data_IF_697514731796
#
_entry.id   IF_697514731796
#
_cell.length_a   1.000
_cell.length_b   1.000
_cell.length_c   1.000
_cell.angle_alpha   90.00
_cell.angle_beta   90.00
_cell.angle_gamma   90.00
#
_symmetry.space_group_name_H-M   'P 1'
#
loop_
_entity.id
_entity.type
_entity.pdbx_description
1 polymer ?
#
# COMPACT_ATOMS: atom_id res chain seq x y z
N UNK A 1 -46.29 19.98 31.28
CA UNK A 1 -44.79 20.42 31.11
C UNK A 1 -43.96 19.45 31.43
N UNK A 2 -44.03 18.54 29.85
CA UNK A 2 -42.39 17.84 30.06
C UNK A 2 -41.07 18.67 29.22
N UNK A 3 -39.94 18.50 29.56
CA UNK A 3 -38.64 18.92 29.84
C UNK A 3 -37.89 18.11 28.74
N UNK A 4 -37.52 18.62 27.47
CA UNK A 4 -36.74 18.11 27.25
C UNK A 4 -35.07 18.55 27.34
N UNK A 5 -34.16 17.70 28.04
CA UNK A 5 -32.87 17.92 28.06
C UNK A 5 -31.77 16.81 27.58
N UNK A 6 -31.60 16.75 26.24
CA UNK A 6 -30.18 15.68 26.20
C UNK A 6 -30.44 15.95 24.41
N UNK A 7 -29.49 16.80 23.79
CA UNK A 7 -28.99 17.23 22.28
C UNK A 7 -27.91 17.50 22.10
N UNK A 8 -26.44 17.50 23.43
CA UNK A 8 -25.35 18.72 23.44
C UNK A 8 -23.95 17.03 22.91
N UNK A 9 -24.57 15.70 22.96
CA UNK A 9 -22.85 15.09 22.13
C UNK A 9 -23.25 14.71 21.03
N UNK A 10 -24.03 15.01 19.89
CA UNK A 10 -23.92 15.55 18.51
C UNK A 10 -22.61 16.47 18.16
N UNK A 11 -22.26 17.83 18.97
CA UNK A 11 -22.32 18.90 17.98
C UNK A 11 -20.51 19.40 18.36
N UNK A 12 -19.79 18.31 19.34
CA UNK A 12 -18.27 18.18 19.72
C UNK A 12 -17.89 17.39 18.67
N UNK A 13 -18.46 16.17 17.71
CA UNK A 13 -17.62 15.57 16.86
C UNK A 13 -17.53 16.44 15.43
N UNK A 14 -18.16 16.97 15.26
CA UNK A 14 -18.37 17.82 13.85
C UNK A 14 -17.51 18.65 13.80
N UNK A 15 -16.94 19.70 15.09
CA UNK A 15 -16.12 20.87 15.28
C UNK A 15 -14.85 20.18 15.26
N UNK A 16 -14.59 18.97 15.67
CA UNK A 16 -13.35 18.35 15.81
C UNK A 16 -12.79 17.65 13.69
N UNK A 17 -14.25 17.60 13.50
CA UNK A 17 -13.61 17.31 11.93
C UNK A 17 -13.37 18.67 11.28
N UNK A 18 -14.09 19.60 11.88
CA UNK A 18 -13.80 21.14 11.18
C UNK A 18 -12.42 21.59 11.37
N UNK A 19 -12.25 21.32 12.70
CA UNK A 19 -10.52 21.91 12.74
C UNK A 19 -9.23 21.09 12.46
N UNK A 20 -9.79 19.93 12.22
CA UNK A 20 -8.87 19.27 11.24
C UNK A 20 -8.89 19.35 9.54
N UNK A 21 -9.68 20.42 9.40
CA UNK A 21 -9.25 21.19 7.78
C UNK A 21 -8.12 21.79 7.76
N UNK A 22 -7.95 22.72 9.17
CA UNK A 22 -7.22 23.34 9.16
C UNK A 22 -5.64 22.96 8.31
N UNK A 23 -5.51 22.18 9.02
CA UNK A 23 -3.50 21.58 9.06
C UNK A 23 -3.45 20.39 7.69
N UNK A 24 -3.44 20.91 6.60
CA UNK A 24 -3.41 20.32 5.53
C UNK A 24 -1.87 19.78 5.08
N UNK A 25 -1.00 18.68 5.34
CA UNK A 25 0.38 18.60 4.68
C UNK A 25 0.77 17.04 4.89
N UNK A 26 -0.29 15.96 4.15
CA UNK A 26 0.23 14.83 4.05
C UNK A 26 -0.11 13.94 3.05
N UNK A 27 1.17 13.36 2.15
CA UNK A 27 1.12 12.70 0.83
C UNK A 27 0.11 11.33 0.96
N UNK A 28 -0.62 11.05 -0.03
CA UNK A 28 -1.38 9.60 -0.18
C UNK A 28 -0.61 8.31 -0.36
N UNK A 29 0.68 8.27 -0.14
CA UNK A 29 1.11 7.36 -0.20
C UNK A 29 0.95 6.37 1.14
N UNK A 30 -0.04 6.77 2.49
CA UNK A 30 -0.05 5.83 3.55
C UNK A 30 -1.26 5.03 3.44
N UNK A 31 -2.05 5.46 2.22
CA UNK A 31 -3.19 4.96 2.25
C UNK A 31 -3.84 3.42 1.57
N UNK A 32 -2.50 3.32 0.81
CA UNK A 32 -2.33 1.99 -0.52
C UNK A 32 -2.40 0.72 0.44
N UNK A 33 -1.44 0.55 1.46
CA UNK A 33 -1.39 -0.71 2.15
C UNK A 33 -2.59 -1.17 2.67
N UNK A 34 -3.16 -0.62 3.31
CA UNK A 34 -4.41 -1.21 4.08
C UNK A 34 -5.64 -1.80 3.20
N UNK A 35 -5.74 -1.32 1.90
CA UNK A 35 -6.69 -1.99 1.00
C UNK A 35 -6.56 -3.60 0.68
N UNK A 36 -5.55 -3.81 0.63
CA UNK A 36 -5.29 -5.52 0.66
C UNK A 36 -5.96 -6.35 1.81
N UNK A 37 -5.77 -5.50 2.62
CA UNK A 37 -6.53 -6.34 3.71
C UNK A 37 -7.98 -6.41 3.99
N UNK A 38 -8.53 -5.47 3.66
CA UNK A 38 -9.93 -5.61 3.28
C UNK A 38 -10.07 -6.33 2.00
N UNK A 39 -9.59 -6.64 0.91
CA UNK A 39 -9.58 -7.23 -0.25
C UNK A 39 -9.48 -8.79 0.08
N UNK A 40 -8.64 -9.14 1.18
CA UNK A 40 -8.57 -10.70 1.52
C UNK A 40 -9.85 -11.29 2.32
N UNK A 41 -10.47 -10.07 2.65
CA UNK A 41 -11.45 -10.31 4.01
C UNK A 41 -13.02 -10.43 2.97
N UNK A 42 -12.60 -9.62 1.83
CA UNK A 42 -14.01 -9.39 1.30
C UNK A 42 -14.02 -11.09 0.40
N UNK A 43 -12.95 -11.51 0.18
CA UNK A 43 -12.91 -13.11 -0.46
C UNK A 43 -13.26 -14.24 0.39
N UNK A 44 -12.47 -13.99 1.98
CA UNK A 44 -13.21 -14.48 2.39
C UNK A 44 -14.17 -14.95 3.25
N UNK A 45 -14.92 -13.94 3.34
CA UNK A 45 -16.12 -13.49 3.61
C UNK A 45 -17.59 -14.26 3.22
N UNK A 46 -17.28 -14.82 1.86
CA UNK A 46 -18.38 -15.79 1.12
C UNK A 46 -18.27 -17.20 1.51
N UNK A 47 -17.32 -17.42 2.81
CA UNK A 47 -17.47 -18.57 3.04
C UNK A 47 -17.44 -19.21 4.56
N UNK A 48 -18.10 -18.34 5.55
CA UNK A 48 -17.76 -18.97 6.78
C UNK A 48 -19.09 -18.44 7.29
N UNK A 49 -20.32 -19.44 8.38
CA UNK A 49 -21.23 -19.20 8.85
C UNK A 49 -21.01 -18.42 10.20
N UNK A 50 -22.19 -18.07 10.77
CA UNK A 50 -22.51 -17.56 12.01
C UNK A 50 -22.05 -18.01 13.43
N UNK A 51 -20.81 -17.31 14.13
CA UNK A 51 -20.26 -17.30 15.44
C UNK A 51 -21.51 -16.11 16.48
N UNK A 52 -22.20 -16.53 17.63
CA UNK A 52 -23.35 -15.66 18.03
C UNK A 52 -22.02 -15.88 19.18
N UNK A 53 -22.51 -15.08 20.38
CA UNK A 53 -21.61 -15.19 21.50
C UNK A 53 -22.04 -13.91 22.25
N UNK A 54 -23.35 -13.30 22.91
CA UNK A 54 -23.15 -12.62 23.72
C UNK A 54 -22.37 -12.13 24.81
N UNK A 55 -22.08 -11.25 25.56
CA UNK A 55 -21.57 -10.72 26.55
C UNK A 55 -22.47 -10.61 27.95
N UNK A 56 -22.45 -11.14 28.68
CA UNK A 56 -23.13 -10.73 30.18
C UNK A 56 -23.02 -9.59 30.31
N UNK A 57 -23.48 -8.38 30.92
CA UNK A 57 -22.91 -7.26 31.36
C UNK A 57 -23.26 -7.30 32.65
N UNK A 58 -22.41 -7.16 33.48
CA UNK A 58 -22.19 -7.12 34.74
C UNK A 58 -20.88 -7.32 35.01
N UNK A 59 -20.49 -5.76 35.11
CA UNK A 59 -19.18 -5.03 35.72
C UNK A 59 -18.85 -3.61 35.19
N UNK A 60 -18.75 -2.54 35.67
CA UNK A 60 -17.34 -1.49 35.64
C UNK A 60 -18.08 0.17 35.88
N UNK A 61 -18.53 0.18 37.38
CA UNK A 61 -18.52 1.87 37.96
C UNK A 61 -17.12 1.90 38.19
N UNK A 62 -15.98 2.68 37.64
CA UNK A 62 -14.77 2.63 37.74
C UNK A 62 -13.94 3.19 36.46
N UNK A 63 -14.57 3.09 35.30
CA UNK A 63 -13.15 3.75 34.00
C UNK A 63 -13.56 4.99 34.02
N UNK A 64 -12.49 5.53 34.42
CA UNK A 64 -12.51 7.26 33.68
C UNK A 64 -12.19 7.21 32.06
N UNK A 65 -13.44 8.37 32.07
CA UNK A 65 -13.23 8.98 30.35
C UNK A 65 -11.83 9.00 30.16
N UNK A 66 -11.11 9.59 30.43
CA UNK A 66 -9.78 9.98 29.97
C UNK A 66 -9.08 8.10 29.81
N UNK A 67 -9.22 6.99 30.53
CA UNK A 67 -9.15 5.77 30.56
C UNK A 67 -9.42 4.91 28.91
N UNK A 68 -10.89 5.43 29.15
CA UNK A 68 -12.12 4.99 27.83
C UNK A 68 -11.25 5.75 26.22
N UNK A 69 -11.16 6.84 26.50
CA UNK A 69 -10.91 7.58 25.48
C UNK A 69 -9.10 7.12 24.83
N UNK A 70 -8.59 6.82 25.51
CA UNK A 70 -6.69 6.50 25.31
C UNK A 70 -7.04 5.30 24.92
N UNK A 71 -7.87 4.08 25.59
CA UNK A 71 -8.07 2.76 24.86
C UNK A 71 -8.84 2.95 23.43
N UNK A 72 -9.59 3.92 23.41
CA UNK A 72 -10.43 3.80 21.72
C UNK A 72 -9.19 4.78 20.97
N UNK A 73 -8.16 5.13 21.63
CA UNK A 73 -6.91 6.16 20.53
C UNK A 73 -6.07 5.11 20.08
N UNK A 74 -5.93 4.09 21.29
CA UNK A 74 -4.96 3.49 20.64
C UNK A 74 -5.62 1.65 20.13
N UNK A 75 -7.04 1.62 20.24
CA UNK A 75 -7.83 0.53 19.40
C UNK A 75 -7.91 1.11 18.28
N UNK A 76 -7.65 2.25 17.28
CA UNK A 76 -8.11 2.62 16.03
C UNK A 76 -7.97 1.85 14.94
N UNK A 77 -7.05 0.78 15.43
CA UNK A 77 -6.81 -0.50 14.47
C UNK A 77 -6.30 0.33 12.83
N UNK A 78 -5.74 0.92 12.93
CA UNK A 78 -5.08 1.62 11.55
C UNK A 78 -4.09 2.84 11.55
N UNK A 79 -3.21 3.21 11.16
CA UNK A 79 -1.90 4.20 11.13
C UNK A 79 -2.86 5.43 11.40
N UNK A 80 -2.26 5.96 11.90
CA UNK A 80 -2.61 8.06 12.04
C UNK A 80 -2.53 8.26 10.49
N UNK A 81 -1.94 8.07 9.34
CA UNK A 81 -1.52 8.83 8.32
C UNK A 81 -2.77 8.19 7.93
N UNK A 82 -3.07 6.58 8.06
CA UNK A 82 -4.41 5.65 7.12
C UNK A 82 -5.58 6.74 7.91
N UNK A 83 -5.73 7.02 9.04
CA UNK A 83 -6.97 7.54 9.74
C UNK A 83 -7.01 8.86 9.39
N UNK A 84 -6.17 9.77 9.14
CA UNK A 84 -6.40 11.08 8.56
C UNK A 84 -6.57 11.06 7.00
N UNK A 85 -6.11 10.26 6.42
CA UNK A 85 -6.25 9.36 4.79
C UNK A 85 -7.87 8.73 4.98
N UNK A 86 -8.79 8.91 5.84
CA UNK A 86 -10.20 7.86 5.84
C UNK A 86 -10.85 9.16 6.03
N UNK A 87 -10.50 9.90 6.73
CA UNK A 87 -11.25 11.01 7.48
C UNK A 87 -11.67 12.39 6.30
N UNK A 88 -10.62 12.01 5.48
CA UNK A 88 -10.41 13.50 4.16
C UNK A 88 -11.32 12.80 3.18
N UNK A 89 -11.19 11.87 3.25
CA UNK A 89 -12.41 11.02 2.24
C UNK A 89 -13.86 10.63 2.75
N UNK A 90 -13.64 10.67 3.89
CA UNK A 90 -15.09 10.86 4.23
C UNK A 90 -15.80 12.06 4.11
N UNK A 91 -15.22 13.11 4.84
CA UNK A 91 -15.48 14.77 4.29
C UNK A 91 -15.90 15.00 2.60
N UNK A 92 -14.75 14.44 2.12
CA UNK A 92 -15.13 14.33 0.85
C UNK A 92 -16.59 14.21 0.64
N UNK A 93 -16.61 13.15 0.66
CA UNK A 93 -17.91 11.75 0.65
C UNK A 93 -19.32 12.72 0.91
N UNK A 94 -18.85 13.46 1.92
CA UNK A 94 -20.30 14.24 2.26
C UNK A 94 -20.48 15.69 2.01
N UNK A 95 -19.47 16.27 1.35
CA UNK A 95 -19.49 17.28 0.12
C UNK A 95 -19.80 17.42 -0.97
N UNK A 96 -19.61 15.85 -1.47
CA UNK A 96 -19.98 15.23 -2.40
C UNK A 96 -21.56 14.85 -2.39
N UNK A 97 -21.66 14.68 -1.77
CA UNK A 97 -23.31 14.11 -1.56
C UNK A 97 -24.47 15.44 -0.96
N UNK A 98 -24.27 16.58 -0.54
CA UNK A 98 -24.40 17.80 0.09
C UNK A 98 -24.51 18.22 -1.54
N UNK A 99 -23.12 18.86 -2.06
CA UNK A 99 -23.42 19.94 -3.05
C UNK A 99 -24.27 19.19 -4.60
N UNK A 100 -24.67 17.98 -4.31
CA UNK A 100 -25.75 17.50 -5.61
C UNK A 100 -27.17 16.92 -4.88
N UNK A 101 -27.17 17.55 -3.39
CA UNK A 101 -28.54 17.78 -2.90
C UNK A 101 -29.05 16.13 -3.03
N UNK A 102 -28.26 15.17 -2.40
CA UNK A 102 -28.38 13.58 -2.30
C UNK A 102 -28.69 13.50 -0.70
N UNK A 103 -28.31 14.48 0.17
CA UNK A 103 -28.87 14.72 1.53
C UNK A 103 -28.95 16.26 1.81
N UNK A 104 -30.29 16.06 2.63
CA UNK A 104 -30.03 17.40 3.30
C UNK A 104 -29.31 18.22 3.88
N UNK A 105 -29.39 19.36 3.33
CA UNK A 105 -27.92 20.46 3.89
C UNK A 105 -28.21 20.49 6.13
N UNK A 106 -27.15 19.83 6.21
CA UNK A 106 -26.93 19.73 7.51
C UNK A 106 -27.17 18.32 8.34
N UNK A 107 -27.99 17.58 7.10
CA UNK A 107 -28.00 16.23 7.98
C UNK A 107 -26.42 15.17 7.36
N UNK A 108 -25.91 14.58 8.46
CA UNK A 108 -24.93 13.75 8.27
C UNK A 108 -24.73 12.50 8.38
N UNK A 109 -24.30 12.52 6.79
CA UNK A 109 -24.35 11.06 6.08
C UNK A 109 -24.21 9.89 6.40
N UNK A 110 -21.95 10.08 8.03
CA UNK A 110 -22.49 8.96 8.77
C UNK A 110 -22.65 9.24 10.21
N UNK A 111 -23.34 8.21 10.75
CA UNK A 111 -23.96 8.26 11.93
C UNK A 111 -24.35 7.24 12.19
N UNK A 112 -24.85 6.94 13.74
CA UNK A 112 -25.01 5.68 14.37
C UNK A 112 -26.55 4.88 13.76
N UNK A 113 -27.50 5.38 12.95
CA UNK A 113 -28.13 4.93 12.31
C UNK A 113 -27.87 5.62 10.84
N UNK A 114 -27.67 5.10 9.76
CA UNK A 114 -27.74 5.32 8.50
C UNK A 114 -28.78 5.45 8.05
N UNK A 115 -28.97 6.10 7.04
CA UNK A 115 -30.03 6.03 6.14
C UNK A 115 -30.31 4.73 5.33
N UNK A 116 -31.56 3.87 5.46
CA UNK A 116 -31.81 2.70 4.50
C UNK A 116 -31.25 3.21 3.10
N UNK A 117 -30.53 4.34 2.61
CA UNK A 117 -30.73 4.46 1.40
C UNK A 117 -28.78 4.92 1.37
N UNK A 118 -28.07 4.76 2.60
CA UNK A 118 -26.41 4.35 2.13
C UNK A 118 -25.54 3.92 1.25
N UNK A 119 -26.25 2.44 0.99
CA UNK A 119 -25.77 1.91 0.08
C UNK A 119 -25.38 2.48 -1.50
N UNK A 120 -26.56 3.23 -1.69
CA UNK A 120 -26.79 3.60 -2.84
C UNK A 120 -26.23 5.31 -3.31
N UNK A 121 -26.46 5.88 -2.07
CA UNK A 121 -25.27 6.97 -1.88
C UNK A 121 -23.92 6.88 -1.78
N UNK A 122 -22.99 5.80 -1.10
CA UNK A 122 -21.50 5.13 -1.52
C UNK A 122 -21.14 4.83 -2.96
N UNK A 123 -22.20 4.42 -3.55
CA UNK A 123 -22.01 3.80 -4.82
C UNK A 123 -22.30 5.44 -5.79
N UNK A 124 -22.85 6.23 -5.30
CA UNK A 124 -23.25 7.39 -6.14
C UNK A 124 -21.58 7.92 -6.05
N UNK A 125 -21.13 8.11 -5.05
CA UNK A 125 -20.00 9.32 -4.68
C UNK A 125 -18.93 8.22 -5.49
N UNK A 126 -18.57 7.11 -5.38
CA UNK A 126 -17.75 6.32 -6.12
C UNK A 126 -17.43 6.31 -7.79
N UNK A 127 -19.28 6.17 -8.32
CA UNK A 127 -19.40 6.06 -9.44
C UNK A 127 -19.04 7.38 -9.85
N UNK A 128 -19.48 8.73 -9.57
CA UNK A 128 -19.01 10.02 -9.59
C UNK A 128 -17.28 10.18 -9.80
N UNK A 129 -16.48 9.50 -9.00
CA UNK A 129 -15.01 9.62 -8.79
C UNK A 129 -14.51 8.54 -9.73
N UNK A 130 -15.14 7.51 -10.44
CA UNK A 130 -14.21 6.29 -10.31
C UNK A 130 -14.73 5.47 -11.70
N UNK A 131 -16.10 6.12 -12.40
CA UNK A 131 -16.99 5.06 -12.85
C UNK A 131 -16.96 5.41 -14.73
N UNK A 132 -17.08 5.13 -15.84
CA UNK A 132 -17.34 5.05 -17.21
C UNK A 132 -18.76 6.50 -17.21
N UNK A 133 -19.62 5.96 -16.40
CA UNK A 133 -21.62 5.89 -16.02
C UNK A 133 -21.27 6.96 -15.12
N UNK A 134 -21.67 7.74 -15.60
CA UNK A 134 -22.26 9.09 -14.56
C UNK A 134 -23.29 8.77 -13.56
N UNK A 135 -23.55 9.41 -12.28
CA UNK A 135 -24.78 9.22 -11.32
C UNK A 135 -25.92 9.52 -12.51
N UNK A 136 -26.23 9.81 -13.68
CA UNK A 136 -27.07 10.17 -14.50
C UNK A 136 -27.41 9.15 -15.33
N UNK A 137 -26.88 8.04 -15.67
CA UNK A 137 -26.53 7.53 -16.75
C UNK A 137 -25.62 7.81 -17.79
N UNK A 138 -25.18 8.81 -18.06
CA UNK A 138 -24.60 9.17 -19.25
C UNK A 138 -23.20 8.82 -19.20
N UNK A 139 -22.77 8.43 -20.44
CA UNK A 139 -21.05 8.12 -20.65
C UNK A 139 -20.21 9.49 -20.12
N UNK A 140 -19.26 9.60 -19.75
CA UNK A 140 -17.94 10.12 -19.17
C UNK A 140 -17.62 10.50 -21.13
N UNK A 141 -16.73 11.86 -21.19
CA UNK A 141 -16.29 12.17 -22.33
C UNK A 141 -14.79 10.82 -21.89
N UNK A 142 -14.09 10.95 -23.09
CA UNK A 142 -13.08 9.90 -23.29
C UNK A 142 -11.92 10.53 -22.89
N UNK A 143 -11.79 12.20 -22.73
CA UNK A 143 -10.82 13.56 -22.54
C UNK A 143 -10.78 13.28 -21.25
N UNK A 144 -12.15 12.97 -20.45
CA UNK A 144 -11.75 13.22 -18.92
C UNK A 144 -11.04 12.31 -18.09
N UNK A 145 -10.04 12.37 -17.29
CA UNK A 145 -9.55 11.26 -16.23
C UNK A 145 -10.12 10.62 -15.36
N UNK A 146 -10.24 9.60 -15.36
CA UNK A 146 -10.96 8.62 -14.58
C UNK A 146 -9.65 8.52 -13.32
N UNK A 147 -10.39 8.53 -11.89
CA UNK A 147 -9.73 7.70 -10.76
C UNK A 147 -9.65 6.34 -11.15
N UNK A 148 -8.33 5.62 -10.65
CA UNK A 148 -8.30 4.30 -11.13
C UNK A 148 -9.18 3.40 -10.00
N UNK A 149 -9.40 1.96 -9.93
CA UNK A 149 -10.32 0.92 -9.19
C UNK A 149 -9.45 1.09 -7.58
N UNK A 150 -8.44 1.47 -7.93
CA UNK A 150 -7.53 1.52 -6.46
C UNK A 150 -7.83 2.14 -5.80
N UNK A 151 -8.24 3.87 -6.48
CA UNK A 151 -9.01 4.58 -5.58
C UNK A 151 -10.18 4.40 -5.00
N UNK A 152 -10.95 3.85 -6.05
CA UNK A 152 -12.89 3.30 -5.46
C UNK A 152 -12.22 2.45 -4.04
N UNK A 153 -11.23 1.53 -4.36
CA UNK A 153 -11.31 0.95 -3.28
C UNK A 153 -10.69 1.87 -1.80
N UNK A 154 -9.79 2.67 -2.05
CA UNK A 154 -9.63 4.00 -0.74
C UNK A 154 -10.96 4.53 -0.44
N UNK A 155 -11.51 4.72 -1.29
CA UNK A 155 -13.40 4.96 -0.82
C UNK A 155 -13.80 4.36 -0.69
N UNK A 156 -14.17 3.56 -0.60
CA UNK A 156 -14.98 2.52 -0.05
C UNK A 156 -14.08 1.96 1.37
N UNK A 157 -12.70 1.73 1.94
CA UNK A 157 -12.15 1.51 2.95
C UNK A 157 -12.41 2.65 3.91
N UNK A 158 -12.41 3.94 3.19
CA UNK A 158 -12.58 4.88 4.12
C UNK A 158 -14.10 5.05 4.50
N UNK A 159 -14.95 4.33 3.91
CA UNK A 159 -16.91 4.39 3.98
C UNK A 159 -16.60 3.76 5.30
N UNK A 160 -16.33 2.15 5.12
CA UNK A 160 -16.25 0.87 6.40
C UNK A 160 -15.39 1.20 7.22
N UNK A 161 -14.37 1.93 7.47
CA UNK A 161 -13.68 2.40 8.45
C UNK A 161 -14.71 3.34 9.42
N UNK A 162 -15.55 4.34 8.87
CA UNK A 162 -15.95 5.20 9.35
C UNK A 162 -17.30 4.98 10.11
N UNK A 163 -18.01 4.17 8.82
CA UNK A 163 -19.20 3.42 9.99
C UNK A 163 -18.78 2.38 10.38
N UNK A 164 -17.49 1.44 10.50
CA UNK A 164 -17.62 0.66 11.37
C UNK A 164 -16.77 1.35 12.71
N UNK A 165 -15.76 2.29 12.44
CA UNK A 165 -14.74 2.68 13.97
C UNK A 165 -15.62 3.72 14.47
N UNK A 166 -15.49 4.69 13.58
CA UNK A 166 -16.15 6.23 14.12
C UNK A 166 -17.69 6.39 14.58
N UNK A 167 -18.51 5.49 13.83
CA UNK A 167 -20.14 5.23 14.38
C UNK A 167 -20.08 4.03 14.79
N UNK A 168 -19.44 3.07 15.27
CA UNK A 168 -19.36 1.93 15.89
C UNK A 168 -20.31 0.86 15.43
N UNK A 169 -20.68 0.82 14.12
CA UNK A 169 -21.44 -0.16 13.36
C UNK A 169 -20.95 -1.47 12.78
N UNK A 170 -19.52 -1.62 13.37
CA UNK A 170 -19.01 -2.77 13.41
C UNK A 170 -18.51 -3.26 11.90
N UNK A 171 -18.18 -4.44 11.75
CA UNK A 171 -18.28 -5.45 10.02
C UNK A 171 -19.32 -6.58 9.80
N UNK A 172 -20.76 -5.77 11.01
CA UNK A 172 -21.76 -6.66 10.43
C UNK A 172 -21.85 -6.30 8.65
N UNK A 173 -22.34 -7.19 7.86
CA UNK A 173 -23.65 -6.64 6.83
C UNK A 173 -24.58 -6.15 6.95
N UNK A 174 -24.73 -5.00 5.98
CA UNK A 174 -25.89 -4.20 5.91
C UNK A 174 -27.35 -5.05 5.95
N UNK A 175 -27.87 -4.80 6.49
CA UNK A 175 -29.48 -6.09 6.71
C UNK A 175 -30.47 -5.19 7.21
N UNK A 176 -31.96 -5.57 7.52
CA UNK A 176 -33.06 -5.67 7.76
C UNK A 176 -33.01 -5.98 8.74
N UNK A 177 -32.85 -5.70 10.17
CA UNK A 177 -33.47 -6.08 11.31
C UNK A 177 -35.16 -6.02 11.44
N UNK A 178 -35.67 -6.89 11.16
CA UNK A 178 -37.39 -6.97 11.79
C UNK A 178 -37.57 -6.67 13.13
N UNK A 179 -37.25 -6.92 14.09
CA UNK A 179 -37.19 -6.83 15.67
C UNK A 179 -36.96 -5.50 15.76
N UNK A 180 -36.09 -4.60 15.15
CA UNK A 180 -35.96 -3.20 15.51
C UNK A 180 -36.04 -2.52 14.59
N UNK A 181 -37.50 -2.65 13.54
CA UNK A 181 -37.70 -1.81 12.15
C UNK A 181 -36.39 -1.19 11.41
N UNK A 182 -35.27 -1.04 11.82
CA UNK A 182 -34.38 -0.31 11.44
C UNK A 182 -33.18 -1.61 10.46
N UNK A 183 -32.56 -0.36 9.49
CA UNK A 183 -31.36 -0.88 8.89
C UNK A 183 -30.24 -1.06 9.99
N UNK A 184 -29.33 -2.24 9.88
CA UNK A 184 -28.17 -2.46 10.77
C UNK A 184 -27.03 -3.03 10.14
N UNK A 185 -26.07 -2.81 10.91
CA UNK A 185 -24.30 -3.42 10.37
C UNK A 185 -24.10 -2.04 9.04
N UNK A 186 -22.86 -2.55 8.91
CA UNK A 186 -22.31 -1.34 7.72
C UNK A 186 -22.73 -1.12 6.47
N UNK A 187 -23.39 0.12 6.02
CA UNK A 187 -23.60 0.22 4.61
C UNK A 187 -22.79 -0.37 3.30
N UNK A 188 -21.43 -0.05 3.57
CA UNK A 188 -20.08 -0.25 2.95
C UNK A 188 -20.31 -1.52 2.62
N UNK A 189 -20.32 -2.32 3.15
CA UNK A 189 -20.34 -4.20 3.01
C UNK A 189 -21.48 -4.60 2.75
N UNK A 190 -22.77 -3.58 1.93
CA UNK A 190 -23.76 -4.47 1.97
C UNK A 190 -23.90 -5.54 0.75
N UNK A 191 -24.13 -6.02 0.12
CA UNK A 191 -24.31 -6.83 -1.31
C UNK A 191 -24.19 -5.94 -2.55
N UNK A 192 -24.74 -4.89 -2.31
CA UNK A 192 -25.10 -4.10 -3.09
C UNK A 192 -23.97 -2.99 -3.94
N UNK A 193 -23.13 -2.75 -2.39
CA UNK A 193 -21.84 -1.76 -2.58
C UNK A 193 -20.78 -3.02 -3.23
N UNK A 194 -20.63 -4.28 -2.67
CA UNK A 194 -20.10 -5.21 -3.21
C UNK A 194 -20.13 -5.57 -4.50
N UNK A 195 -20.99 -5.89 -4.80
CA UNK A 195 -21.78 -6.12 -6.91
C UNK A 195 -21.27 -5.00 -7.96
N UNK A 196 -21.24 -3.94 -7.04
CA UNK A 196 -21.21 -2.54 -7.80
C UNK A 196 -19.59 -2.65 -8.31
N UNK A 197 -18.88 -2.98 -7.15
CA UNK A 197 -17.36 -2.83 -6.81
C UNK A 197 -16.48 -3.82 -7.76
N UNK A 198 -17.42 -5.03 -7.60
CA UNK A 198 -16.66 -6.22 -8.76
C UNK A 198 -17.03 -5.65 -10.04
N UNK A 199 -18.59 -5.22 -10.20
CA UNK A 199 -18.91 -4.73 -11.35
C UNK A 199 -17.62 -3.68 -12.06
N UNK A 200 -17.41 -2.68 -11.38
CA UNK A 200 -16.57 -1.64 -11.47
C UNK A 200 -14.94 -1.95 -12.29
N UNK A 201 -14.71 -3.12 -11.67
CA UNK A 201 -13.13 -3.78 -11.45
C UNK A 201 -13.49 -4.25 -13.29
N UNK A 202 -14.23 -5.18 -13.07
CA UNK A 202 -14.78 -5.65 -14.31
C UNK A 202 -14.48 -4.55 -15.73
N UNK A 203 -15.10 -3.76 -15.81
CA UNK A 203 -15.33 -2.43 -16.74
C UNK A 203 -13.92 -2.17 -16.56
N UNK A 204 -13.30 -1.79 -15.64
CA UNK A 204 -11.19 -0.94 -15.59
C UNK A 204 -11.18 -1.53 -16.63
N UNK A 205 -10.76 -3.26 -16.07
CA UNK A 205 -10.13 -4.42 -16.76
C UNK A 205 -10.53 -4.27 -18.18
N UNK A 206 -11.36 -4.20 -18.77
CA UNK A 206 -12.10 -4.17 -19.32
C UNK A 206 -11.59 -2.45 -20.52
N UNK A 207 -11.51 -1.90 -20.17
CA UNK A 207 -11.00 -0.49 -20.57
C UNK A 207 -9.61 -0.50 -20.47
N UNK A 208 -8.95 -1.47 -20.13
CA UNK A 208 -6.88 -1.56 -20.35
C UNK A 208 -7.01 -1.06 -19.22
N UNK A 209 -7.29 -0.81 -17.96
CA UNK A 209 -7.09 0.40 -16.43
C UNK A 209 -6.63 -1.11 -15.64
N UNK A 210 -5.78 -1.94 -16.01
CA UNK A 210 -5.24 -2.89 -15.18
C UNK A 210 -4.48 -2.55 -13.84
N UNK A 211 -5.13 -3.43 -12.67
CA UNK A 211 -5.10 -2.96 -11.67
C UNK A 211 -3.28 -2.44 -11.26
N UNK A 212 -2.84 -1.40 -10.99
CA UNK A 212 -1.19 -1.66 -10.45
C UNK A 212 -1.17 -2.85 -9.63
N UNK A 213 0.00 -3.24 -9.62
CA UNK A 213 0.97 -4.42 -8.61
C UNK A 213 0.09 -5.55 -8.81
N UNK A 214 -1.27 -6.41 -9.95
CA UNK A 214 -1.61 -7.16 -9.81
C UNK A 214 -0.49 -8.28 -10.25
N UNK A 215 1.00 -8.31 -10.92
CA UNK A 215 1.38 -8.85 -11.59
C UNK A 215 2.72 -9.60 -10.80
N UNK A 216 3.00 -10.38 -11.20
CA UNK A 216 4.26 -10.78 -9.90
C UNK A 216 5.12 -10.86 -11.26
N UNK A 217 6.50 -10.31 -10.68
CA UNK A 217 7.90 -10.17 -11.70
C UNK A 217 8.43 -11.41 -11.71
N UNK A 218 9.08 -11.84 -12.42
CA UNK A 218 8.93 -12.89 -12.77
C UNK A 218 10.98 -12.95 -12.78
N UNK A 219 11.77 -14.38 -12.53
CA UNK A 219 12.87 -14.60 -12.23
C UNK A 219 13.57 -14.03 -13.91
N UNK A 220 12.84 -14.36 -14.98
CA UNK A 220 13.49 -14.20 -16.22
C UNK A 220 13.54 -12.38 -16.50
N UNK A 221 12.51 -11.91 -16.28
CA UNK A 221 12.21 -10.20 -16.33
C UNK A 221 13.14 -9.78 -15.28
N UNK A 222 13.87 -9.96 -14.06
CA UNK A 222 14.69 -9.80 -12.84
C UNK A 222 16.48 -9.96 -14.01
N UNK A 223 16.60 -11.19 -14.92
CA UNK A 223 17.20 -11.59 -15.29
C UNK A 223 17.58 -10.43 -16.43
N UNK A 224 16.36 -10.00 -17.51
CA UNK A 224 16.32 -9.01 -18.04
C UNK A 224 17.18 -7.52 -17.95
N UNK A 225 16.54 -7.48 -16.83
CA UNK A 225 16.42 -5.82 -16.29
C UNK A 225 17.96 -5.78 -15.55
N UNK A 226 18.66 -6.62 -15.26
CA UNK A 226 19.92 -7.31 -14.12
C UNK A 226 20.96 -7.09 -15.56
N UNK A 227 20.89 -7.78 -16.89
CA UNK A 227 21.60 -7.95 -18.16
C UNK A 227 21.66 -6.48 -18.78
N UNK A 228 20.40 -5.50 -19.07
CA UNK A 228 20.78 -4.45 -19.29
C UNK A 228 21.26 -2.84 -18.23
N UNK A 229 20.67 -3.43 -16.93
CA UNK A 229 21.64 -2.75 -15.59
C UNK A 229 23.10 -2.94 -16.09
N UNK A 230 23.36 -4.27 -16.44
CA UNK A 230 24.99 -4.71 -16.16
C UNK A 230 25.91 -3.96 -17.49
N UNK A 231 25.28 -4.07 -18.75
CA UNK A 231 25.17 -3.57 -20.25
C UNK A 231 25.67 -2.03 -19.85
N UNK A 232 24.90 -0.93 -19.14
CA UNK A 232 25.05 0.55 -19.07
C UNK A 232 26.63 1.10 -18.84
N UNK A 233 26.93 2.34 -19.52
CA UNK A 233 28.19 2.12 -19.81
C UNK A 233 28.95 2.87 -18.28
N UNK A 234 30.20 2.48 -17.86
CA UNK A 234 30.47 2.47 -16.61
C UNK A 234 29.59 1.69 -15.11
N UNK A 235 28.94 0.78 -15.62
CA UNK A 235 27.96 0.20 -14.96
C UNK A 235 29.44 -0.93 -14.09
N UNK A 236 30.95 -1.13 -14.61
CA UNK A 236 31.57 -1.55 -13.83
C UNK A 236 32.48 -0.50 -13.21
N UNK A 237 32.26 0.65 -12.95
CA UNK A 237 33.49 1.84 -12.71
C UNK A 237 33.04 1.78 -10.86
N UNK A 238 33.57 1.78 -10.12
CA UNK A 238 33.24 2.47 -8.79
C UNK A 238 33.27 3.94 -8.49
N UNK A 239 33.38 4.45 -9.33
CA UNK A 239 32.61 5.83 -9.33
C UNK A 239 32.08 6.44 -10.66
N UNK A 240 30.74 6.90 -10.01
CA UNK A 240 29.80 8.26 -11.32
C UNK A 240 30.76 8.58 -12.18
N UNK A 241 30.57 7.63 -13.17
CA UNK A 241 30.95 9.14 -14.60
C UNK A 241 29.57 10.04 -14.79
N UNK A 242 30.35 10.85 -13.97
CA UNK A 242 29.21 12.25 -14.33
C UNK A 242 29.78 13.07 -15.30
N UNK A 243 29.89 12.77 -16.75
CA UNK A 243 30.26 14.09 -17.78
C UNK A 243 29.34 15.52 -17.21
N UNK A 244 29.55 16.36 -17.34
CA UNK A 244 29.04 17.90 -16.80
C UNK A 244 28.34 18.07 -18.18
N UNK A 245 28.54 17.92 -19.09
CA UNK A 245 27.38 17.65 -20.29
C UNK A 245 26.06 16.75 -19.88
N UNK A 246 25.70 15.92 -19.27
CA UNK A 246 24.15 15.33 -18.68
C UNK A 246 23.45 16.42 -17.98
N UNK A 247 24.10 17.09 -17.76
CA UNK A 247 23.49 18.29 -16.64
C UNK A 247 22.89 18.92 -17.34
N UNK A 248 23.19 19.75 -18.36
CA UNK A 248 22.26 20.44 -19.58
C UNK A 248 21.18 19.83 -20.39
N UNK A 249 21.15 18.44 -20.29
CA UNK A 249 20.52 17.88 -21.28
C UNK A 249 18.91 18.20 -20.49
N UNK A 250 17.49 18.43 -21.50
CA UNK A 250 16.38 17.92 -20.88
C UNK A 250 15.94 16.48 -20.43
N UNK A 251 15.31 16.52 -19.99
CA UNK A 251 15.11 14.89 -18.90
C UNK A 251 14.63 14.15 -19.68
N UNK A 252 13.78 14.43 -21.23
CA UNK A 252 12.84 13.96 -22.43
C UNK A 252 14.23 13.21 -22.45
N UNK A 253 14.97 14.06 -23.01
CA UNK A 253 16.47 13.36 -24.13
C UNK A 253 17.17 12.33 -23.21
N UNK A 254 17.39 12.74 -21.68
CA UNK A 254 18.30 11.44 -20.99
C UNK A 254 17.60 10.29 -21.10
N UNK A 255 15.79 10.74 -20.45
CA UNK A 255 15.17 9.11 -20.84
C UNK A 255 15.16 8.50 -22.07
N UNK A 256 14.89 9.22 -23.52
CA UNK A 256 15.32 8.93 -24.62
C UNK A 256 16.83 8.14 -25.04
N UNK A 257 18.14 8.58 -24.24
CA UNK A 257 19.38 8.29 -24.62
C UNK A 257 19.59 6.94 -22.94
N UNK A 258 18.48 6.65 -22.31
CA UNK A 258 18.96 6.04 -21.10
C UNK A 258 19.79 6.29 -19.74
N UNK A 259 20.08 7.66 -20.45
CA UNK A 259 20.67 8.07 -18.52
C UNK A 259 19.53 8.60 -18.14
N UNK A 260 18.84 8.26 -17.74
CA UNK A 260 17.81 8.55 -16.21
C UNK A 260 18.40 8.20 -14.98
N UNK A 261 19.56 7.26 -15.18
CA UNK A 261 19.83 6.37 -13.79
C UNK A 261 21.30 6.15 -14.18
N UNK A 262 22.61 6.50 -13.43
CA UNK A 262 23.71 6.23 -13.61
C UNK A 262 24.15 4.56 -12.94
N UNK A 263 25.22 4.05 -13.25
CA UNK A 263 25.82 3.17 -12.35
C UNK A 263 25.37 2.84 -11.03
N UNK A 264 25.15 3.51 -10.04
CA UNK A 264 25.05 3.61 -8.52
C UNK A 264 23.27 3.26 -8.70
N UNK A 265 22.66 4.51 -9.20
CA UNK A 265 20.98 3.79 -8.71
C UNK A 265 20.85 2.50 -9.84
N UNK A 266 21.41 2.24 -10.77
CA UNK A 266 21.50 0.73 -11.08
C UNK A 266 21.67 -0.14 -10.29
N UNK A 267 22.83 -0.11 -9.40
CA UNK A 267 23.37 -0.85 -8.77
C UNK A 267 22.20 -1.40 -7.15
N UNK A 268 21.73 0.26 -6.85
CA UNK A 268 20.85 0.00 -6.26
C UNK A 268 19.68 -0.90 -6.67
N UNK A 269 18.73 -0.19 -7.42
CA UNK A 269 17.90 -0.83 -7.97
C UNK A 269 18.05 -2.50 -7.98
N UNK A 270 18.91 -3.29 -8.79
CA UNK A 270 19.47 -4.66 -8.44
C UNK A 270 19.24 -5.17 -7.38
N UNK A 271 20.12 -4.00 -5.84
CA UNK A 271 20.04 -4.93 -4.89
C UNK A 271 18.54 -5.53 -4.16
N UNK A 272 17.95 -3.68 -4.51
CA UNK A 272 16.26 -3.82 -3.67
C UNK A 272 15.70 -5.15 -4.51
N UNK A 273 15.93 -5.53 -5.74
CA UNK A 273 15.54 -6.49 -6.75
C UNK A 273 15.49 -7.68 -5.74
N UNK A 274 16.77 -7.92 -5.56
CA UNK A 274 17.66 -9.23 -5.02
C UNK A 274 17.22 -9.31 -3.57
N UNK A 275 17.01 -8.57 -2.86
CA UNK A 275 16.41 -8.57 -1.53
C UNK A 275 14.70 -8.90 -1.21
N UNK A 276 14.01 -7.73 -2.09
CA UNK A 276 12.86 -7.42 -2.19
C UNK A 276 12.30 -9.14 -2.78
N UNK A 277 12.61 -9.62 -4.03
CA UNK A 277 12.34 -11.46 -4.53
C UNK A 277 13.01 -12.43 -3.44
N UNK A 278 14.25 -12.31 -2.82
CA UNK A 278 14.40 -13.30 -2.49
C UNK A 278 14.15 -13.23 -0.56
N UNK A 279 13.86 -12.67 -0.07
CA UNK A 279 13.30 -12.70 0.97
C UNK A 279 11.91 -12.17 1.06
N UNK A 280 11.05 -11.90 -0.33
CA UNK A 280 9.43 -11.58 -0.21
C UNK A 280 8.82 -10.98 0.61
N UNK A 281 10.11 -9.33 0.15
CA UNK A 281 9.55 -8.20 1.12
C UNK A 281 8.76 -7.28 -0.18
N UNK A 282 7.96 -6.63 0.77
CA UNK A 282 7.23 -5.22 0.06
C UNK A 282 8.33 -4.51 -0.21
N UNK A 283 7.96 -3.57 -0.77
CA UNK A 283 9.27 -2.39 -1.64
C UNK A 283 9.41 -1.33 -0.31
N UNK A 284 8.48 -1.14 0.43
CA UNK A 284 9.04 -0.12 1.40
C UNK A 284 9.39 -0.64 2.93
N UNK A 285 9.39 -1.72 3.07
CA UNK A 285 10.22 -2.89 3.73
C UNK A 285 11.45 -2.72 3.45
N UNK A 286 11.19 -3.14 2.25
CA UNK A 286 13.43 -3.23 1.63
C UNK A 286 13.87 -2.32 1.82
N UNK A 287 13.08 -0.69 1.11
CA UNK A 287 13.47 0.59 1.39
C UNK A 287 14.38 0.93 2.92
N UNK A 288 13.55 0.66 3.65
CA UNK A 288 13.53 0.96 5.39
C UNK A 288 15.50 0.16 6.27
N UNK A 289 15.83 -1.02 4.94
CA UNK A 289 16.79 -1.43 5.39
C UNK A 289 18.26 -0.78 6.01
N UNK A 290 19.02 -0.72 7.06
CA UNK A 290 19.99 -0.42 6.91
C UNK A 290 20.98 -0.90 7.39
N UNK A 291 21.84 -0.29 7.55
CA UNK A 291 23.40 -1.44 7.17
C UNK A 291 23.38 -2.04 8.48
N UNK A 292 23.21 -1.56 9.73
CA UNK A 292 23.11 -2.31 10.52
C UNK A 292 22.62 -3.59 10.80
N UNK A 293 21.31 -3.77 10.30
CA UNK A 293 20.58 -4.84 9.72
C UNK A 293 21.28 -5.93 8.91
N UNK A 294 22.11 -5.73 8.15
CA UNK A 294 22.42 -6.73 7.13
C UNK A 294 23.90 -6.89 7.77
N UNK A 295 24.29 -8.14 8.07
CA UNK A 295 25.60 -8.65 8.58
C UNK A 295 25.92 -10.00 7.29
N UNK A 296 27.15 -9.68 7.01
CA UNK A 296 28.01 -10.06 6.33
C UNK A 296 28.44 -11.31 6.99
N UNK A 297 28.35 -12.73 6.70
CA UNK A 297 29.43 -13.75 7.17
C UNK A 297 29.67 -14.42 6.49
N UNK A 298 30.67 -15.46 7.28
CA UNK A 298 30.86 -16.87 6.21
C UNK A 298 30.75 -17.79 6.71
N UNK A 299 30.15 -18.69 6.13
CA UNK A 299 29.49 -19.91 7.30
C UNK A 299 29.85 -21.13 6.28
N UNK A 300 30.47 -22.27 7.09
CA UNK A 300 31.25 -22.94 6.03
C UNK A 300 31.98 -22.87 4.91
N UNK A 301 32.99 -21.76 4.90
CA UNK A 301 33.62 -21.19 3.98
C UNK A 301 32.79 -20.65 2.62
N UNK A 302 31.72 -20.64 3.06
CA UNK A 302 30.54 -20.00 2.38
C UNK A 302 29.90 -18.76 2.22
N UNK A 303 30.13 -17.37 1.44
CA UNK A 303 29.53 -16.14 1.75
C UNK A 303 27.87 -15.93 1.93
N UNK A 304 27.77 -15.34 2.84
CA UNK A 304 25.87 -15.65 3.57
C UNK A 304 25.90 -13.91 4.29
N UNK A 305 24.71 -13.52 3.49
CA UNK A 305 24.33 -12.42 3.88
C UNK A 305 22.96 -12.01 4.75
N UNK A 306 22.78 -12.17 6.21
CA UNK A 306 22.12 -12.08 7.16
C UNK A 306 21.55 -11.00 7.78
N UNK A 307 19.97 -11.21 7.26
CA UNK A 307 18.91 -9.85 6.62
C UNK A 307 18.59 -9.66 8.11
N UNK A 308 17.68 -8.47 9.14
CA UNK A 308 17.27 -8.89 10.07
C UNK A 308 16.44 -7.48 10.22
N UNK A 309 15.06 -7.70 9.98
CA UNK A 309 14.08 -6.73 9.85
C UNK A 309 14.16 -6.26 10.96
N UNK A 310 13.80 -4.54 10.69
CA UNK A 310 13.55 -3.85 11.56
C UNK A 310 12.16 -3.79 12.12
N UNK A 311 10.83 -4.39 11.18
CA UNK A 311 9.29 -4.31 10.85
C UNK A 311 9.45 -4.74 10.21
N UNK A 312 8.39 -5.87 10.41
CA UNK A 312 7.28 -6.75 8.93
C UNK A 312 6.26 -6.44 9.19
N UNK A 313 5.22 -6.38 8.52
CA UNK A 313 3.91 -5.83 8.81
C UNK A 313 2.83 -6.78 9.16
N UNK A 314 3.59 -8.31 8.83
CA UNK A 314 2.80 -9.33 9.41
C UNK A 314 3.47 -9.79 10.53
N UNK A 315 4.57 -9.75 10.95
CA UNK A 315 4.94 -10.16 12.67
C UNK A 315 4.17 -9.23 13.41
N UNK A 316 2.95 -9.36 14.08
CA UNK A 316 2.51 -8.09 14.88
C UNK A 316 3.47 -8.45 16.51
N UNK A 317 4.02 -9.64 16.50
CA UNK A 317 4.29 -9.76 18.02
C UNK A 317 5.90 -9.27 18.51
N UNK A 318 6.49 -8.89 17.59
CA UNK A 318 8.03 -9.07 17.37
C UNK A 318 8.35 -10.33 16.98
N UNK A 319 10.23 -10.36 16.62
CA UNK A 319 10.87 -11.52 17.00
C UNK A 319 10.81 -12.13 15.29
N UNK A 320 10.88 -10.73 14.65
CA UNK A 320 11.39 -11.50 13.09
C UNK A 320 12.79 -11.89 12.96
N UNK A 321 12.37 -13.46 12.75
CA UNK A 321 13.85 -14.56 12.60
C UNK A 321 14.45 -13.56 11.25
N UNK A 322 15.67 -13.55 11.10
CA UNK A 322 16.68 -13.11 10.23
C UNK A 322 16.53 -13.90 8.86
N UNK A 323 16.48 -13.31 8.05
CA UNK A 323 16.78 -13.89 6.24
C UNK A 323 18.10 -14.35 6.63
N UNK A 324 18.73 -15.55 6.06
CA UNK A 324 19.82 -16.46 6.08
C UNK A 324 19.74 -16.00 4.14
N UNK A 325 20.98 -15.51 3.63
CA UNK A 325 20.73 -15.64 2.43
C UNK A 325 22.08 -16.09 1.96
N UNK A 326 22.38 -17.36 1.21
CA UNK A 326 22.97 -17.57 0.58
C UNK A 326 23.81 -17.30 -1.00
N UNK A 327 24.83 -17.30 -1.43
CA UNK A 327 25.23 -17.20 -2.37
C UNK A 327 24.90 -18.16 -3.27
N UNK A 328 23.72 -17.74 -3.83
CA UNK A 328 23.33 -18.11 -5.28
C UNK A 328 24.20 -18.93 -6.54
N UNK A 329 24.18 -19.75 -7.35
CA UNK A 329 24.18 -20.13 -8.49
C UNK A 329 25.18 -19.25 -9.51
N UNK A 330 26.15 -19.36 -10.46
CA UNK A 330 26.39 -18.12 -11.00
C UNK A 330 24.95 -17.87 -12.48
N UNK A 331 24.55 -18.90 -12.96
CA UNK A 331 23.23 -18.32 -13.85
C UNK A 331 21.86 -18.15 -13.11
N UNK A 332 22.12 -17.91 -11.79
CA UNK A 332 20.96 -17.27 -11.10
C UNK A 332 21.86 -15.62 -10.24
N UNK A 333 22.76 -15.07 -11.25
CA UNK A 333 23.70 -13.96 -10.28
C UNK A 333 22.68 -12.35 -10.21
N UNK A 334 21.29 -12.66 -11.35
CA UNK A 334 20.68 -11.43 -11.23
C UNK A 334 19.31 -12.13 -9.80
N UNK A 335 19.72 -12.91 -9.24
CA UNK A 335 18.68 -12.82 -7.88
C UNK A 335 19.53 -13.03 -7.05
N UNK A 336 21.13 -12.86 -7.06
CA UNK A 336 21.81 -13.15 -5.86
C UNK A 336 22.21 -11.81 -4.85
N UNK A 337 21.29 -12.18 -3.99
CA UNK A 337 21.49 -10.66 -2.44
C UNK A 337 22.54 -10.47 -2.02
N UNK A 338 23.47 -11.36 -1.87
CA UNK A 338 25.01 -11.25 -1.65
C UNK A 338 26.12 -11.28 -2.83
N UNK A 339 25.87 -11.24 -4.12
CA UNK A 339 26.36 -10.62 -4.97
C UNK A 339 26.17 -8.94 -4.89
N UNK A 340 24.63 -8.64 -5.37
CA UNK A 340 24.14 -7.74 -5.44
C UNK A 340 24.65 -6.95 -4.21
N UNK A 341 24.59 -7.27 -2.63
CA UNK A 341 25.10 -6.61 -1.70
C UNK A 341 26.98 -6.25 -1.71
N UNK A 342 27.68 -6.94 -2.09
CA UNK A 342 28.45 -6.56 -2.23
C UNK A 342 29.08 -5.63 -3.25
N UNK A 343 29.15 -5.70 -4.62
CA UNK A 343 28.70 -4.60 -5.74
C UNK A 343 28.17 -3.48 -4.77
N UNK A 344 27.31 -3.27 -4.09
CA UNK A 344 26.17 -2.18 -3.30
C UNK A 344 27.50 -1.67 -2.42
N UNK A 345 28.30 -2.20 -1.61
CA UNK A 345 28.99 -1.75 -0.80
C UNK A 345 30.36 -1.24 -1.20
N UNK A 346 30.43 -1.63 -2.31
CA UNK A 346 31.73 -1.20 -2.71
C UNK A 346 31.31 0.05 -3.91
N UNK A 347 30.55 0.30 -4.24
CA UNK A 347 29.74 1.48 -4.89
C UNK A 347 29.22 2.70 -4.23
N UNK A 348 28.63 2.58 -3.30
CA UNK A 348 27.78 3.13 -2.06
C UNK A 348 28.93 4.07 -1.06
N UNK A 349 30.16 3.22 -1.01
CA UNK A 349 31.23 3.48 0.44
C UNK A 349 30.34 4.25 1.18
N UNK A 350 29.35 3.45 1.67
CA UNK A 350 28.45 4.28 2.87
C UNK A 350 28.59 2.40 3.60
N UNK A 351 28.50 2.66 4.95
CA UNK A 351 28.72 1.84 5.88
C UNK A 351 27.66 1.88 6.92
N UNK A 352 26.72 3.11 7.10
CA UNK A 352 25.29 3.24 8.35
C UNK A 352 24.49 4.38 7.65
N UNK A 353 23.61 4.07 8.71
CA UNK A 353 22.19 4.37 8.13
C UNK A 353 21.68 3.53 6.92
N UNK A 354 20.30 4.07 6.50
CA UNK A 354 19.91 3.34 5.58
C UNK A 354 20.59 3.37 4.27
N UNK A 355 20.79 1.74 3.97
CA UNK A 355 20.89 1.27 2.56
C UNK A 355 21.14 1.86 1.25
N UNK A 356 19.57 2.06 1.34
CA UNK A 356 18.66 2.67 -0.29
C UNK A 356 18.86 4.04 0.45
N UNK A 357 19.26 5.00 0.21
CA UNK A 357 19.33 6.62 0.42
C UNK A 357 18.97 6.90 -0.80
N UNK A 358 18.05 8.27 -0.64
CA UNK A 358 17.62 8.67 -1.70
C UNK A 358 18.50 9.07 -2.97
N UNK A 359 18.44 9.10 -4.11
CA UNK A 359 19.28 9.41 -5.27
C UNK A 359 18.76 10.99 -5.21
N UNK A 360 20.54 11.77 -5.41
CA UNK A 360 20.31 13.25 -6.26
C UNK A 360 20.73 13.46 -7.70
N UNK A 361 20.56 14.48 -8.08
CA UNK A 361 21.32 15.15 -9.37
C UNK A 361 22.46 14.27 -9.80
N UNK A 362 22.53 13.55 -10.59
CA UNK A 362 23.51 12.73 -11.10
C UNK A 362 24.30 11.68 -10.69
N UNK A 363 23.21 11.23 -10.60
CA UNK A 363 23.74 9.43 -9.90
C UNK A 363 24.37 9.16 -8.08
N UNK A 364 24.10 10.52 -7.56
CA UNK A 364 24.94 10.46 -6.21
C UNK A 364 24.00 10.48 -4.59
N UNK A 365 24.54 9.36 -4.21
CA UNK A 365 23.77 9.56 -2.94
C UNK A 365 23.20 10.25 -2.18
N UNK A 366 22.16 10.56 -1.53
CA UNK A 366 22.09 11.98 -0.72
C UNK A 366 22.87 11.95 0.64
N UNK A 367 23.15 13.14 0.66
CA UNK A 367 24.24 13.25 2.14
C UNK A 367 23.63 13.01 3.55
N UNK A 368 22.33 12.79 3.27
CA UNK A 368 21.20 12.63 4.47
C UNK A 368 20.90 11.68 4.65
N UNK A 369 20.70 11.12 6.07
CA UNK A 369 20.02 9.61 6.34
C UNK A 369 19.09 9.80 6.40
N UNK A 370 18.32 9.52 5.21
CA UNK A 370 17.29 9.43 4.50
C UNK A 370 16.73 8.19 3.50
N UNK A 371 15.66 7.53 3.81
CA UNK A 371 15.32 6.48 2.40
C UNK A 371 15.17 7.07 1.38
N UNK A 372 15.31 6.31 0.45
CA UNK A 372 14.30 6.59 -0.86
C UNK A 372 13.36 6.21 -0.67
N UNK A 373 12.39 6.89 -1.08
CA UNK A 373 10.84 6.67 -1.07
C UNK A 373 10.25 5.73 -1.94
N UNK A 374 9.08 4.87 -1.56
CA UNK A 374 8.65 3.85 -2.91
C UNK A 374 7.90 4.04 -4.16
N UNK A 375 7.80 5.85 -3.82
CA UNK A 375 7.19 6.71 -5.20
C UNK A 375 8.52 6.68 -6.42
N UNK A 376 9.75 7.07 -5.51
CA UNK A 376 10.88 7.54 -6.23
C UNK A 376 11.69 6.22 -6.75
N UNK A 377 11.48 4.87 -5.49
CA UNK A 377 12.00 3.61 -6.42
C UNK A 377 10.86 3.02 -7.46
N UNK A 378 9.33 3.42 -7.76
CA UNK A 378 8.73 3.12 -8.79
C UNK A 378 8.72 3.87 -9.75
N UNK A 379 8.97 4.92 -9.68
CA UNK A 379 9.52 5.86 -10.83
C UNK A 379 10.68 5.28 -11.54
N UNK A 380 11.98 5.07 -10.68
CA UNK A 380 12.94 4.23 -10.93
C UNK A 380 12.79 2.82 -12.13
N UNK A 381 12.04 2.01 -11.13
CA UNK A 381 11.71 0.72 -11.55
C UNK A 381 10.77 0.68 -12.94
N UNK A 382 9.91 1.61 -13.00
CA UNK A 382 9.23 1.50 -14.14
C UNK A 382 9.67 2.12 -15.39
N UNK A 383 10.68 3.02 -15.13
CA UNK A 383 11.82 3.47 -16.19
C UNK A 383 12.64 2.23 -16.57
N UNK A 384 12.71 1.65 -16.00
CA UNK A 384 14.00 0.25 -16.02
C UNK A 384 12.99 -0.83 -16.70
N UNK A 385 11.63 -0.77 -16.60
CA UNK A 385 10.84 -1.86 -16.86
C UNK A 385 10.76 -1.29 -18.74
N UNK A 386 10.71 -0.19 -18.99
CA UNK A 386 9.96 0.37 -20.44
C UNK A 386 11.61 0.73 -21.09
N UNK A 387 12.77 0.44 -20.34
CA UNK A 387 13.87 0.59 -21.47
C UNK A 387 13.81 -0.84 -21.91
N UNK A 388 13.68 -2.01 -21.20
CA UNK A 388 13.58 -3.38 -21.67
C UNK A 388 12.57 -3.75 -22.65
N UNK A 389 11.52 -2.80 -23.01
CA UNK A 389 10.78 -2.41 -23.50
C UNK A 389 9.32 -3.90 -22.69
N UNK A 390 8.97 -3.66 -21.63
CA UNK A 390 8.29 -3.94 -20.67
C UNK A 390 6.96 -3.32 -19.79
N UNK A 391 5.90 -3.18 -20.17
CA UNK A 391 4.94 -2.82 -19.90
C UNK A 391 4.48 -2.67 -18.60
N UNK A 392 5.19 -1.48 -17.76
CA UNK A 392 5.13 -1.19 -16.66
C UNK A 392 3.77 -1.28 -15.96
N UNK A 393 2.66 -0.95 -16.39
CA UNK A 393 1.52 -0.50 -15.97
C UNK A 393 1.04 -1.57 -14.90
N UNK A 394 1.05 -3.27 -14.86
CA UNK A 394 0.73 -3.89 -14.39
C UNK A 394 1.43 -4.51 -13.23
N UNK A 395 2.76 -3.62 -12.65
CA UNK A 395 3.28 -4.39 -11.71
C UNK A 395 3.55 -2.82 -11.18
N UNK A 396 3.87 -3.05 -9.54
CA UNK A 396 3.57 -2.24 -8.46
C UNK A 396 4.75 -2.74 -7.12
N UNK A 397 4.45 -2.12 -5.67
CA UNK A 397 5.43 -1.95 -4.55
C UNK A 397 5.21 -3.90 -4.11
N UNK A 398 4.17 -4.76 -4.65
CA UNK A 398 3.50 -6.01 -4.07
C UNK A 398 4.79 -7.19 -5.43
N UNK A 399 4.65 -6.48 -6.55
CA UNK A 399 5.04 -7.57 -7.54
C UNK A 399 6.68 -8.26 -7.44
N UNK A 400 7.52 -8.02 -6.35
CA UNK A 400 8.42 -8.59 -6.01
C UNK A 400 8.17 -9.67 -5.00
N UNK A 401 7.73 -9.32 -3.73
CA UNK A 401 7.09 -10.71 -2.73
C UNK A 401 6.34 -11.81 -3.81
N UNK A 402 5.20 -10.86 -4.61
CA UNK A 402 4.29 -12.33 -5.23
C UNK A 402 5.48 -13.01 -6.13
N UNK A 403 6.07 -12.53 -6.73
CA UNK A 403 7.23 -13.16 -7.53
C UNK A 403 8.52 -13.86 -7.30
N UNK A 404 8.67 -13.71 -5.62
CA UNK A 404 9.58 -14.52 -4.83
C UNK A 404 8.78 -15.57 -4.65
N UNK A 405 7.65 -15.35 -3.86
CA UNK A 405 6.42 -16.35 -3.62
C UNK A 405 6.34 -17.62 -4.51
N UNK A 406 5.94 -16.80 -5.53
CA UNK A 406 5.47 -18.41 -6.76
C UNK A 406 7.17 -18.62 -7.17
N UNK A 407 8.33 -18.46 -7.15
CA UNK A 407 9.45 -18.93 -7.19
C UNK A 407 10.25 -19.64 -6.66
N UNK A 408 9.80 -19.55 -5.35
CA UNK A 408 10.11 -20.00 -3.74
C UNK A 408 9.20 -21.92 -4.09
N UNK A 409 7.70 -21.26 -4.38
CA UNK A 409 6.99 -22.28 -4.67
C UNK A 409 6.49 -23.42 -5.23
N UNK A 410 6.51 -22.56 -6.68
CA UNK A 410 6.77 -23.06 -8.32
C UNK A 410 7.78 -24.02 -8.50
N UNK A 411 9.16 -22.74 -8.67
CA UNK A 411 10.52 -23.16 -9.53
C UNK A 411 11.45 -24.15 -8.88
N UNK A 412 11.58 -23.39 -7.34
CA UNK A 412 12.26 -24.43 -5.82
C UNK A 412 11.37 -25.24 -5.17
N UNK A 413 10.53 -25.56 -5.54
CA UNK A 413 8.73 -26.51 -4.83
C UNK A 413 9.35 -26.54 -3.19
N UNK A 414 9.82 -25.51 -2.68
CA UNK A 414 10.19 -24.96 -1.52
C UNK A 414 8.48 -25.41 -0.90
N UNK A 415 8.64 -26.21 0.17
CA UNK A 415 7.25 -26.55 1.27
C UNK A 415 7.05 -24.95 1.49
N UNK A 416 5.59 -24.69 1.61
CA UNK A 416 5.17 -23.67 2.40
C UNK A 416 5.76 -23.36 3.85
N UNK A 417 5.52 -24.35 4.73
CA UNK A 417 6.84 -24.09 5.56
C UNK A 417 7.87 -23.35 6.39
N UNK A 418 8.80 -23.85 4.84
CA UNK A 418 10.16 -23.37 4.48
C UNK A 418 9.98 -21.95 3.73
N UNK A 419 9.45 -21.86 3.15
CA UNK A 419 8.63 -20.38 2.47
C UNK A 419 8.91 -19.47 3.23
N UNK A 420 7.57 -19.89 4.37
CA UNK A 420 7.11 -19.13 5.72
C UNK A 420 8.39 -19.15 7.05
N UNK A 421 9.73 -19.98 6.56
CA UNK A 421 10.69 -20.27 7.94
C UNK A 421 11.58 -19.24 7.27
N UNK A 422 11.64 -18.46 6.10
CA UNK A 422 12.61 -17.05 5.84
C UNK A 422 14.05 -18.55 5.33
N UNK A 423 13.99 -19.77 5.72
CA UNK A 423 15.37 -20.53 5.41
C UNK A 423 15.76 -20.56 3.69
N UNK A 424 16.76 -19.56 2.92
CA UNK A 424 16.93 -20.60 1.36
C UNK A 424 18.54 -21.15 2.42
N UNK A 425 18.20 -22.43 2.29
CA UNK A 425 19.23 -23.13 2.62
C UNK A 425 19.81 -23.90 0.94
#
# INVERSE_FOLDING_TARGET
MYNPSSSESSSTDIEALRKLIADNTLPDSAIEDDLDGEQDALDARLNDGSMDSDPDDSLHEGLSDALMSSIHEFSRGVSDGTHKGYQRLAVQCEAFLSSKKYITPGTPFFSKEPSRLAPYLIILWIMNACDEILPNGEKRPPTEIRSSYTHAMKMRAAVTYNFGRVFQLGGLPWHYNQASDKMEGNPSISPLVSTYMLSLRRRKVRDGITAVSVRAITPELLAQLFKYNKEHPGYNLTQPIYEGALRNMPKIEQLRKGYWCGPVGRRLLNLVYALAFTCLLRIDEALKIQHHEIEPKIINGKSVLVVTLPFRKTDQFGDIKPFVLHELPQDMEHLCPVRAYSWWVLTSRQNTGYVFRRLNVGDRLGEGNTCMTSSAFLEMFRTNLTEIGVDYIPYGTHSFRRGGTQWMSVYLRKPWRDILSNIIE
#
